data_IF_495698231146
#
_entry.id   IF_495698231146
#
_cell.length_a   1.000
_cell.length_b   1.000
_cell.length_c   1.000
_cell.angle_alpha   90.00
_cell.angle_beta   90.00
_cell.angle_gamma   90.00
#
_symmetry.space_group_name_H-M   'P 1'
#
loop_
_entity.id
_entity.type
_entity.pdbx_description
1 polymer ?
#
# COMPACT_ATOMS: atom_id res chain seq x y z
N UNK A 1 -9.75 -21.24 -6.34
CA UNK A 1 -9.41 -20.61 -5.32
C UNK A 1 -9.13 -19.52 -6.15
N UNK A 2 -9.37 -18.03 -5.76
CA UNK A 2 -9.51 -16.73 -6.18
C UNK A 2 -8.56 -15.95 -5.49
N UNK A 3 -7.41 -15.19 -5.91
CA UNK A 3 -6.69 -14.30 -5.27
C UNK A 3 -7.32 -12.91 -4.97
N UNK A 4 -7.33 -12.10 -4.07
CA UNK A 4 -7.70 -10.80 -3.74
C UNK A 4 -6.63 -9.73 -4.50
N UNK A 5 -7.33 -8.58 -5.25
CA UNK A 5 -6.40 -7.12 -5.23
C UNK A 5 -7.29 -6.60 -3.99
N UNK A 6 -6.58 -6.30 -2.80
CA UNK A 6 -6.44 -4.87 -2.37
C UNK A 6 -5.78 -3.70 -2.18
N UNK A 7 -6.82 -2.62 -1.76
CA UNK A 7 -6.76 -1.61 -2.32
C UNK A 7 -5.78 -0.74 -0.79
N UNK A 8 -5.04 -0.27 -1.18
CA UNK A 8 -3.96 0.89 -0.29
C UNK A 8 -4.61 1.93 -0.13
N UNK A 9 -5.09 2.63 1.17
CA UNK A 9 -5.21 3.90 1.50
C UNK A 9 -4.20 4.73 1.80
N UNK A 10 -4.03 6.20 1.84
CA UNK A 10 -2.95 6.76 1.68
C UNK A 10 -3.16 7.92 2.62
N UNK A 11 -3.76 7.86 3.84
CA UNK A 11 -3.93 8.86 4.72
C UNK A 11 -2.92 9.59 4.98
N UNK A 12 -3.29 11.02 5.34
CA UNK A 12 -1.69 11.79 5.86
C UNK A 12 -0.78 11.08 7.18
N UNK A 13 -1.54 10.15 7.79
CA UNK A 13 -0.88 9.67 9.21
C UNK A 13 0.09 8.27 8.71
N UNK A 14 -0.39 7.58 7.43
CA UNK A 14 0.21 6.77 7.22
C UNK A 14 2.16 7.24 6.63
N UNK A 15 2.73 5.60 6.87
CA UNK A 15 4.39 6.09 6.32
C UNK A 15 4.81 6.28 5.22
N UNK A 16 5.59 6.86 4.67
CA UNK A 16 6.27 7.01 3.73
C UNK A 16 6.56 5.71 3.17
N UNK A 17 6.23 5.51 1.53
CA UNK A 17 6.37 4.26 0.92
C UNK A 17 7.59 3.28 1.45
N UNK A 18 9.07 4.12 1.34
CA UNK A 18 9.83 3.08 1.82
C UNK A 18 10.15 2.03 2.93
N UNK A 19 9.25 3.13 4.02
CA UNK A 19 9.03 2.60 5.76
C UNK A 19 7.84 2.09 5.93
N UNK A 20 7.21 1.73 4.45
CA UNK A 20 5.61 1.50 5.17
C UNK A 20 5.41 -0.42 4.92
N UNK A 21 4.81 -1.13 5.40
CA UNK A 21 4.63 -2.52 5.21
C UNK A 21 3.61 -2.31 4.24
N UNK A 22 2.55 -1.55 4.22
CA UNK A 22 1.55 -1.54 3.69
C UNK A 22 1.75 -1.34 1.98
N UNK A 23 2.96 -0.33 2.01
CA UNK A 23 3.15 -0.34 0.46
C UNK A 23 4.05 -1.14 0.14
N UNK A 24 5.18 -1.90 0.99
CA UNK A 24 5.42 -3.49 0.39
C UNK A 24 4.41 -4.30 -0.17
N UNK A 25 3.27 -4.47 0.62
CA UNK A 25 2.28 -5.36 0.71
C UNK A 25 1.63 -4.95 -0.91
N UNK A 26 0.91 -4.01 -0.89
CA UNK A 26 0.58 -3.37 -2.17
C UNK A 26 1.54 -3.51 -3.93
N UNK A 27 2.78 -3.47 -3.11
CA UNK A 27 3.82 -3.42 -4.51
C UNK A 27 3.52 -5.77 -4.54
N UNK A 28 3.40 -6.31 -3.32
CA UNK A 28 3.60 -7.55 -3.90
C UNK A 28 1.95 -8.27 -4.22
N UNK A 29 1.08 -7.21 -3.89
CA UNK A 29 -0.64 -7.30 -4.74
C UNK A 29 -0.72 -6.52 -6.04
N UNK A 30 0.18 -6.06 -6.44
CA UNK A 30 0.47 -6.22 -7.74
C UNK A 30 -0.05 -4.40 -8.16
N UNK A 31 -0.67 -3.49 -7.29
CA UNK A 31 -0.47 -2.49 -6.88
C UNK A 31 0.76 -1.56 -7.60
N UNK A 32 0.41 -0.55 -8.35
CA UNK A 32 1.41 0.64 -8.51
C UNK A 32 1.63 1.28 -7.34
N UNK A 33 2.99 1.72 -7.03
CA UNK A 33 3.25 2.18 -5.97
C UNK A 33 3.93 3.66 -5.62
N UNK A 34 3.06 4.92 -5.61
CA UNK A 34 3.69 6.03 -5.62
C UNK A 34 4.52 6.74 -4.58
N UNK A 35 5.90 6.39 -4.76
CA UNK A 35 6.86 6.62 -3.12
C UNK A 35 6.93 8.24 -2.87
N UNK A 36 5.99 8.78 -3.10
CA UNK A 36 5.97 10.33 -2.60
C UNK A 36 4.65 10.24 -1.64
N UNK A 37 3.40 9.09 -1.62
CA UNK A 37 2.90 9.11 -0.93
C UNK A 37 2.18 8.29 0.41
N UNK A 38 1.97 8.81 1.32
CA UNK A 38 2.02 7.91 2.92
C UNK A 38 1.09 6.91 2.71
N UNK A 39 1.29 5.86 3.18
CA UNK A 39 0.53 4.68 2.74
C UNK A 39 0.03 3.75 4.63
N UNK A 40 -1.40 4.14 4.79
CA UNK A 40 -1.82 3.79 6.29
C UNK A 40 -2.51 2.68 6.65
N UNK A 41 -3.64 2.01 5.24
CA UNK A 41 -4.36 0.74 5.71
C UNK A 41 -4.02 0.25 4.36
N UNK A 42 -3.97 -1.45 4.42
CA UNK A 42 -4.32 -2.06 3.40
C UNK A 42 -5.57 -2.94 3.74
N UNK A 43 -6.73 -2.82 2.52
CA UNK A 43 -8.34 -3.76 2.58
C UNK A 43 -8.28 -4.76 1.72
#
# INVERSE_FOLDING_TARGET
MLQLRCAAQNYEWGKRAEDSEVAKLARANGSEVDDAKPFAELW
#
